data_IF_787689397661
#
_entry.id   IF_787689397661
#
_cell.length_a   1.000
_cell.length_b   1.000
_cell.length_c   1.000
_cell.angle_alpha   90.00
_cell.angle_beta   90.00
_cell.angle_gamma   90.00
#
_symmetry.space_group_name_H-M   'P 1'
#
loop_
_entity.id
_entity.type
_entity.pdbx_description
1 polymer ?
#
# COMPACT_ATOMS: atom_id res chain seq x y z
N UNK A 1 13.10 5.14 23.85
CA UNK A 1 12.06 5.60 23.25
C UNK A 1 11.45 4.54 22.27
N UNK A 2 10.26 4.86 22.26
CA UNK A 2 9.30 3.72 21.17
C UNK A 2 8.73 4.94 20.32
N UNK A 3 8.96 4.61 18.69
CA UNK A 3 8.38 5.12 17.57
C UNK A 3 7.64 4.46 17.26
N UNK A 4 6.26 4.44 17.04
CA UNK A 4 5.14 3.47 16.91
C UNK A 4 4.33 4.13 15.45
N UNK A 5 4.62 3.39 14.47
CA UNK A 5 3.73 3.94 13.07
C UNK A 5 2.70 3.22 12.62
N UNK A 6 1.85 3.99 12.44
CA UNK A 6 0.43 3.15 11.94
C UNK A 6 0.25 3.58 10.51
N UNK A 7 -0.21 2.85 9.45
CA UNK A 7 -0.39 3.04 8.08
C UNK A 7 -1.43 1.53 7.80
N UNK A 8 -2.62 2.16 6.81
CA UNK A 8 -3.55 1.13 6.02
C UNK A 8 -2.91 1.16 5.25
N UNK A 9 -2.83 -0.36 4.20
CA UNK A 9 -2.44 -0.02 2.84
C UNK A 9 -3.33 -1.22 2.04
N UNK A 10 -3.99 -0.80 0.86
CA UNK A 10 -4.13 -2.13 -0.26
C UNK A 10 -3.56 -2.28 -1.22
N UNK A 11 -3.43 -3.59 -0.79
CA UNK A 11 -2.37 -4.32 -1.64
C UNK A 11 -3.77 -5.48 -2.14
N UNK A 12 -3.01 -5.92 -3.38
CA UNK A 12 -3.19 -7.72 -4.21
C UNK A 12 -2.45 -8.48 -3.37
N UNK A 13 -2.57 -9.77 -4.19
CA UNK A 13 -2.03 -11.02 -3.86
C UNK A 13 -0.70 -10.71 -4.02
N UNK A 14 0.59 -11.01 -3.64
CA UNK A 14 1.70 -10.92 -3.84
C UNK A 14 2.56 -11.03 -2.71
N UNK A 15 4.32 -10.83 -2.97
CA UNK A 15 5.11 -10.81 -1.88
C UNK A 15 5.68 -9.46 -2.32
N UNK A 16 6.10 -8.60 -0.59
CA UNK A 16 6.25 -7.29 -1.06
C UNK A 16 7.30 -6.78 0.07
N UNK A 17 8.11 -5.90 0.00
CA UNK A 17 9.54 -6.03 0.60
C UNK A 17 9.16 -4.31 1.59
N UNK A 18 9.63 -4.30 2.45
CA UNK A 18 9.04 -2.84 3.38
C UNK A 18 10.82 -2.90 3.81
N UNK A 19 11.22 -1.31 3.48
CA UNK A 19 12.75 -0.60 4.16
C UNK A 19 12.05 0.70 4.75
N UNK A 20 12.65 0.35 6.16
CA UNK A 20 12.00 1.59 6.84
C UNK A 20 13.83 2.31 6.73
N UNK A 21 13.56 3.44 6.68
CA UNK A 21 14.47 4.46 6.52
C UNK A 21 14.31 6.08 7.46
N UNK A 22 15.28 6.20 8.22
CA UNK A 22 15.71 7.71 8.82
C UNK A 22 16.33 8.96 8.44
N UNK A 23 15.64 10.02 8.35
CA UNK A 23 16.33 10.93 7.26
C UNK A 23 16.26 12.28 8.14
N UNK A 24 16.75 13.32 7.91
CA UNK A 24 16.65 14.53 8.42
C UNK A 24 15.55 15.32 7.47
N UNK A 25 15.15 16.40 8.27
CA UNK A 25 14.14 17.28 7.63
C UNK A 25 14.29 17.66 6.25
N UNK A 26 15.41 17.91 6.11
CA UNK A 26 16.33 18.18 4.51
C UNK A 26 15.57 17.58 3.21
N UNK A 27 14.96 16.45 3.39
CA UNK A 27 14.95 15.69 2.54
C UNK A 27 15.82 15.17 1.21
N UNK A 28 17.51 15.72 1.40
CA UNK A 28 18.59 15.36 1.23
C UNK A 28 18.82 14.51 1.83
N UNK A 29 18.84 13.89 3.07
CA UNK A 29 20.33 13.48 4.01
C UNK A 29 19.75 12.76 4.90
N UNK A 30 20.11 11.47 4.48
CA UNK A 30 19.47 10.19 5.28
C UNK A 30 20.59 9.91 6.40
N UNK A 31 20.23 9.42 7.79
CA UNK A 31 21.16 9.02 8.81
C UNK A 31 21.01 7.43 8.84
N UNK A 32 20.28 6.44 8.55
CA UNK A 32 20.42 5.16 8.23
C UNK A 32 19.29 4.38 7.01
N UNK A 33 19.10 3.61 6.72
CA UNK A 33 18.20 2.38 6.31
C UNK A 33 18.26 1.15 6.17
N UNK A 34 17.39 0.02 6.47
CA UNK A 34 17.25 -1.04 5.96
C UNK A 34 16.58 -1.82 4.69
N UNK A 35 17.35 -2.20 4.10
CA UNK A 35 16.77 -2.52 2.53
C UNK A 35 16.15 -3.68 3.07
N UNK A 36 14.88 -4.05 2.73
CA UNK A 36 13.98 -5.44 2.71
C UNK A 36 14.27 -5.94 3.72
N UNK A 37 13.96 -4.89 5.30
CA UNK A 37 13.57 -5.39 6.60
C UNK A 37 12.46 -6.63 6.56
N UNK A 38 11.67 -6.53 6.14
CA UNK A 38 10.54 -7.09 5.86
C UNK A 38 9.64 -7.59 4.98
N UNK A 39 9.24 -9.12 4.79
CA UNK A 39 8.48 -9.24 3.52
C UNK A 39 7.15 -9.39 3.97
N UNK A 40 6.71 -8.89 3.12
CA UNK A 40 4.95 -9.32 3.48
C UNK A 40 3.93 -10.18 2.38
N UNK A 41 3.23 -11.10 2.45
CA UNK A 41 2.93 -12.39 1.88
C UNK A 41 1.32 -11.88 1.76
N UNK A 42 1.06 -11.15 0.79
CA UNK A 42 -0.58 -10.77 0.33
C UNK A 42 -1.06 -11.62 -0.03
N UNK A 43 -1.77 -12.39 0.79
CA UNK A 43 -2.72 -13.89 -0.01
C UNK A 43 -3.55 -13.53 -1.15
N UNK A 44 -3.92 -13.89 -2.29
CA UNK A 44 -4.78 -13.23 -2.94
C UNK A 44 -5.73 -14.03 -2.93
N UNK A 45 -6.75 -13.05 -3.51
CA UNK A 45 -8.49 -12.79 -2.91
C UNK A 45 -9.15 -13.01 -4.08
N UNK A 46 -8.58 -13.13 -5.58
CA UNK A 46 -9.13 -12.57 -6.57
C UNK A 46 -10.46 -11.59 -6.85
N UNK A 47 -10.10 -10.27 -6.03
CA UNK A 47 -11.21 -9.12 -6.37
C UNK A 47 -10.66 -8.57 -7.28
N UNK A 48 -9.56 -8.35 -7.55
CA UNK A 48 -9.18 -7.27 -8.41
C UNK A 48 -7.94 -8.01 -9.23
N UNK A 49 -7.34 -7.06 -10.51
CA UNK A 49 -6.19 -7.30 -11.24
C UNK A 49 -5.34 -5.85 -11.00
N UNK A 50 -4.42 -5.82 -11.05
CA UNK A 50 -3.15 -4.97 -10.37
C UNK A 50 -2.41 -5.07 -9.12
N UNK A 51 -1.87 -3.58 -8.76
CA UNK A 51 -0.95 -3.77 -7.84
C UNK A 51 -1.82 -3.39 -6.56
N UNK A 52 -3.14 -2.47 -6.40
CA UNK A 52 -3.72 -2.05 -5.62
C UNK A 52 -5.27 -2.14 -5.07
N UNK A 53 -5.70 -2.90 -4.54
CA UNK A 53 -7.20 -3.00 -4.19
C UNK A 53 -7.74 -1.46 -4.04
N UNK A 54 -8.58 -0.71 -4.84
CA UNK A 54 -9.00 0.61 -4.95
C UNK A 54 -10.51 0.37 -4.28
N UNK A 55 -11.40 -0.99 -3.94
CA UNK A 55 -12.68 -1.19 -3.71
C UNK A 55 -13.46 -0.33 -4.25
N UNK A 56 -13.27 -0.20 -5.71
CA UNK A 56 -14.34 0.77 -6.77
C UNK A 56 -16.05 -0.08 -6.81
N UNK A 57 -16.44 0.81 -6.92
CA UNK A 57 -17.74 0.74 -6.54
C UNK A 57 -18.54 1.20 -8.41
N UNK A 58 -19.36 0.64 -8.47
CA UNK A 58 -20.26 0.31 -10.03
C UNK A 58 -21.66 0.58 -9.25
N UNK A 59 -22.31 1.72 -9.86
CA UNK A 59 -23.71 1.37 -9.80
C UNK A 59 -23.89 2.01 -11.27
N UNK A 60 -25.37 0.82 -11.93
CA UNK A 60 -26.10 1.28 -13.06
C UNK A 60 -27.31 1.61 -12.92
N UNK A 61 -27.70 3.20 -13.75
CA UNK A 61 -29.23 3.51 -13.43
C UNK A 61 -29.99 3.33 -14.71
N UNK A 62 -30.76 2.70 -14.88
CA UNK A 62 -31.95 3.10 -16.20
C UNK A 62 -31.88 4.34 -16.35
N UNK A 63 -31.56 4.43 -17.95
CA UNK A 63 -31.85 5.85 -18.38
C UNK A 63 -33.05 5.95 -18.95
N UNK A 64 -34.31 7.11 -18.17
CA UNK A 64 -35.48 6.90 -18.65
C UNK A 64 -35.37 7.62 -20.21
N UNK A 65 -35.89 6.91 -20.91
CA UNK A 65 -35.82 7.47 -22.15
C UNK A 65 -37.30 8.09 -22.47
N UNK A 66 -37.21 9.66 -22.26
CA UNK A 66 -38.09 10.69 -22.82
C UNK A 66 -39.28 10.42 -23.92
#
# INVERSE_FOLDING_TARGET
>A
MRVTFLFKVSLIGGNYYVTPAIGYKDSKTYCDWVNNMLTINVLKNEKAEGITDLNSKISIEKANGS
#
